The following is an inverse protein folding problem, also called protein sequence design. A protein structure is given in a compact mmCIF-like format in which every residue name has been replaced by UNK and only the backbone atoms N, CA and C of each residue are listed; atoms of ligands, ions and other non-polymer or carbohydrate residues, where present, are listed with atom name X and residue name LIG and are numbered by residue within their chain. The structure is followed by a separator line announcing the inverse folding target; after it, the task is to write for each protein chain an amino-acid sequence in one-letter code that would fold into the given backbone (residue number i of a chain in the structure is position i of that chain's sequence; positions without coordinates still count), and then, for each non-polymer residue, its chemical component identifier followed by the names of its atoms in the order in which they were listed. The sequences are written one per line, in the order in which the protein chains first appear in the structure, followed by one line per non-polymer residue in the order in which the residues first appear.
data_IF_186847439279
#
_entry.id   IF_186847439279
#
_cell.length_a   1.000
_cell.length_b   1.000
_cell.length_c   1.000
_cell.angle_alpha   90.00
_cell.angle_beta   90.00
_cell.angle_gamma   90.00
#
_symmetry.space_group_name_H-M   'P 1'
#
loop_
_entity.id
_entity.type
_entity.pdbx_description
1 polymer ?
#
# COMPACT_ATOMS: atom_id res chain seq x y z
N UNK A 1 9.46 -9.26 -3.87
CA UNK A 1 8.31 -10.17 -3.63
C UNK A 1 7.09 -8.83 -3.63
N UNK A 2 6.01 -9.14 -3.99
CA UNK A 2 4.94 -8.04 -4.39
C UNK A 2 3.82 -8.38 -2.93
N UNK A 3 3.38 -7.62 -1.98
CA UNK A 3 2.41 -8.08 -0.92
C UNK A 3 1.32 -6.75 -1.67
N UNK A 4 0.10 -7.53 -0.94
CA UNK A 4 -1.06 -6.60 -1.58
C UNK A 4 -1.89 -6.76 -0.40
N UNK A 5 -2.46 -5.62 0.21
CA UNK A 5 -3.05 -5.32 1.07
C UNK A 5 -4.27 -4.65 1.45
N UNK A 6 -5.18 -5.29 1.62
CA UNK A 6 -6.65 -4.65 0.88
C UNK A 6 -7.41 -4.51 2.83
N UNK A 7 -7.34 -4.26 3.58
CA UNK A 7 -7.55 -4.23 4.93
C UNK A 7 -7.43 -2.84 5.39
N UNK A 8 -8.20 -1.93 6.15
CA UNK A 8 -7.69 -0.75 6.52
C UNK A 8 -6.94 -1.58 7.91
N UNK A 9 -5.69 -0.58 8.19
CA UNK A 9 -5.04 -0.78 9.86
C UNK A 9 -6.23 -0.49 10.98
N UNK A 10 -7.31 -0.06 10.49
CA UNK A 10 -8.02 0.02 11.94
C UNK A 10 -8.90 -0.90 12.14
N UNK A 11 -8.93 -2.02 11.24
CA UNK A 11 -9.64 -3.12 11.12
C UNK A 11 -8.88 -4.46 11.45
N UNK A 12 -7.91 -4.45 11.46
CA UNK A 12 -7.14 -5.48 10.86
C UNK A 12 -5.54 -5.46 11.05
N UNK A 13 -4.79 -5.87 11.95
CA UNK A 13 -3.21 -5.60 11.71
C UNK A 13 -2.25 -6.35 10.32
N UNK A 14 -2.88 -6.70 9.48
CA UNK A 14 -2.34 -7.29 8.22
C UNK A 14 -1.20 -6.54 7.53
N UNK A 15 -1.34 -5.10 8.03
CA UNK A 15 -0.57 -3.81 7.33
C UNK A 15 0.57 -3.83 8.27
N UNK A 16 0.47 -4.45 9.38
CA UNK A 16 1.53 -4.36 10.34
C UNK A 16 2.73 -5.22 10.30
N UNK A 17 1.91 -6.41 10.08
CA UNK A 17 2.36 -7.78 10.21
C UNK A 17 3.32 -8.15 8.19
N UNK A 18 2.43 -7.30 7.43
CA UNK A 18 3.10 -7.22 6.25
C UNK A 18 4.31 -6.17 6.48
N UNK A 19 4.17 -5.39 6.95
CA UNK A 19 5.72 -4.35 7.14
C UNK A 19 6.89 -4.76 7.52
N UNK A 20 6.55 -6.11 8.88
CA UNK A 20 7.01 -6.36 9.67
C UNK A 20 7.96 -7.13 8.78
N UNK A 21 7.27 -8.35 7.97
CA UNK A 21 7.97 -9.72 7.48
C UNK A 21 8.64 -9.34 5.98
N UNK A 22 8.05 -8.26 5.12
CA UNK A 22 8.08 -7.89 3.94
C UNK A 22 10.07 -7.19 3.85
N UNK A 23 10.72 -7.69 3.33
CA UNK A 23 11.99 -7.50 2.80
C UNK A 23 12.17 -6.25 2.33
N UNK A 24 13.49 -5.70 2.65
CA UNK A 24 14.39 -4.29 1.64
C UNK A 24 13.87 -4.72 0.17
N UNK A 25 13.77 -3.80 -0.45
CA UNK A 25 13.46 -3.41 -1.88
C UNK A 25 11.87 -4.52 -2.29
N UNK A 26 10.99 -4.82 -1.47
CA UNK A 26 9.78 -5.49 -1.90
C UNK A 26 8.95 -4.37 -1.91
N UNK A 27 7.95 -4.42 -2.70
CA UNK A 27 6.74 -3.68 -2.90
C UNK A 27 5.63 -4.37 -2.08
N UNK A 28 4.97 -3.03 -2.10
CA UNK A 28 3.61 -3.56 -1.37
C UNK A 28 2.61 -2.45 -2.01
N UNK A 29 1.20 -2.87 -2.38
CA UNK A 29 0.55 -2.70 -2.85
C UNK A 29 -0.87 -2.17 -1.95
N UNK A 30 -1.30 -0.70 -1.76
CA UNK A 30 -2.42 -1.01 -0.96
C UNK A 30 -4.01 -0.61 -2.21
N UNK A 31 -4.65 -1.57 -1.14
CA UNK A 31 -6.25 -1.62 -2.37
C UNK A 31 -7.06 -1.46 -1.33
N UNK A 32 -8.47 -1.38 -2.03
CA UNK A 32 -9.95 -1.57 -0.99
C UNK A 32 -9.39 0.03 0.07
N UNK A 33 -10.13 -0.53 1.41
CA UNK A 33 -9.70 0.00 2.77
C UNK A 33 -8.08 0.04 2.84
N UNK A 34 -7.60 -0.42 2.58
CA UNK A 34 -6.17 -0.18 2.63
C UNK A 34 -5.42 0.94 2.47
N UNK A 35 -6.31 1.34 1.60
CA UNK A 35 -5.38 2.48 0.90
C UNK A 35 -5.56 4.06 1.72
N UNK A 36 -6.52 3.97 2.29
CA UNK A 36 -6.60 5.02 3.85
C UNK A 36 -4.95 4.52 4.65
N UNK A 37 -4.42 4.03 4.65
CA UNK A 37 -2.96 3.75 5.29
C UNK A 37 -1.72 5.04 4.64
N UNK A 38 -2.08 4.88 3.48
CA UNK A 38 -0.98 5.93 2.35
C UNK A 38 -1.89 7.15 2.36
N UNK A 39 -2.41 7.95 3.19
CA UNK A 39 -3.34 9.15 3.53
C UNK A 39 -3.01 9.74 4.85
N UNK A 40 -2.82 11.27 4.41
CA UNK A 40 -2.40 12.36 5.51
C UNK A 40 -3.46 12.22 6.45
N UNK A 41 -2.86 12.51 8.22
CA UNK A 41 -4.06 12.40 9.12
C UNK A 41 -4.86 10.90 9.56
N UNK A 42 -4.12 10.00 9.87
CA UNK A 42 -4.16 8.63 10.13
C UNK A 42 -2.98 8.18 11.10
N UNK A 43 -3.42 7.14 11.89
CA UNK A 43 -2.17 6.77 12.94
C UNK A 43 -0.94 5.84 12.67
N UNK A 44 -1.41 5.40 11.09
CA UNK A 44 -0.26 4.90 10.72
C UNK A 44 0.71 5.56 9.25
N UNK A 45 0.49 6.50 9.45
CA UNK A 45 1.33 7.47 8.06
C UNK A 45 2.82 7.65 8.29
N UNK A 46 2.77 7.65 9.95
CA UNK A 46 4.49 7.46 10.38
C UNK A 46 5.08 6.31 9.96
N UNK A 47 3.94 5.10 10.20
CA UNK A 47 4.82 3.97 9.64
C UNK A 47 4.97 3.89 8.12
N UNK A 48 3.86 4.33 7.17
CA UNK A 48 4.07 3.93 5.38
C UNK A 48 5.39 4.80 5.34
N UNK A 49 5.31 6.14 6.22
CA UNK A 49 6.91 6.91 5.74
C UNK A 49 7.77 6.59 5.89
N UNK A 50 8.28 5.87 7.35
CA UNK A 50 9.01 5.21 7.31
C UNK A 50 9.46 3.78 6.50
N UNK A 51 8.61 3.05 6.35
CA UNK A 51 8.77 1.80 5.62
C UNK A 51 9.25 2.04 3.34
N UNK A 52 8.59 3.48 3.51
CA UNK A 52 9.31 3.86 1.75
C UNK A 52 10.29 4.01 2.32
N UNK A 53 10.97 4.16 3.42
CA UNK A 53 13.12 4.19 3.22
C UNK A 53 13.47 2.99 2.69
N UNK A 54 12.53 1.32 2.87
CA UNK A 54 13.43 0.26 2.09
C UNK A 54 12.68 -0.67 1.38
N UNK A 55 11.36 -0.01 1.14
CA UNK A 55 9.96 -0.47 0.33
C UNK A 55 9.67 0.03 -0.32
N UNK A 56 8.98 -0.20 -1.84
CA UNK A 56 8.01 0.72 -2.39
C UNK A 56 6.60 0.68 -2.60
N UNK A 57 6.74 1.91 -2.02
CA UNK A 57 4.65 1.70 -1.29
C UNK A 57 4.12 2.35 -2.39
N UNK A 58 2.90 1.50 -2.96
CA UNK A 58 2.39 2.10 -3.73
C UNK A 58 0.67 2.51 -3.00
N UNK A 59 -0.16 2.63 -3.74
CA UNK A 59 -1.67 3.02 -3.38
C UNK A 59 -2.80 2.76 -4.87
N UNK A 60 -3.47 2.39 -4.78
CA UNK A 60 -4.29 2.01 -6.36
C UNK A 60 -5.26 3.22 -6.35
N UNK A 61 -5.04 3.95 -7.23
CA UNK A 61 -5.34 5.52 -7.21
C UNK A 61 -7.14 5.54 -7.66
N UNK A 62 -7.66 3.94 -8.16
CA UNK A 62 -9.25 4.44 -8.18
C UNK A 62 -9.79 4.21 -7.19
N UNK A 63 -9.34 3.29 -6.19
CA UNK A 63 -9.62 2.89 -4.77
C UNK A 63 -9.45 4.36 -3.93
N UNK A 64 -8.70 4.72 -3.93
CA UNK A 64 -8.43 6.69 -3.30
C UNK A 64 -9.56 7.40 -3.94
N UNK A 65 -9.96 7.24 -4.82
CA UNK A 65 -10.73 8.15 -5.43
C UNK A 65 -12.01 8.07 -5.00
N UNK A 66 -12.49 6.34 -4.90
CA UNK A 66 -13.92 6.16 -4.63
C UNK A 66 -14.06 6.44 -2.95
N UNK A 67 -13.15 6.56 -2.84
CA UNK A 67 -12.92 6.91 -1.13
C UNK A 67 -12.68 8.65 -0.66
N UNK A 68 -12.58 9.38 -1.67
CA UNK A 68 -12.87 10.95 -1.17
C UNK A 68 -11.24 11.33 -1.06
N UNK A 69 -10.12 10.33 -1.06
CA UNK A 69 -8.33 10.62 -0.69
C UNK A 69 -7.66 10.76 -1.89
N UNK A 70 -7.52 11.15 -2.95
CA UNK A 70 -7.13 11.37 -4.30
C UNK A 70 -6.06 11.99 -3.64
N UNK A 71 -6.43 13.51 -3.18
CA UNK A 71 -5.28 14.78 -3.07
C UNK A 71 -4.74 14.43 -1.46
N UNK A 72 -4.90 13.73 -0.94
CA UNK A 72 -4.35 13.41 0.92
C UNK A 72 -3.11 12.73 0.54
N UNK A 73 -2.34 12.00 -0.44
CA UNK A 73 -1.84 11.05 -0.66
C UNK A 73 -0.46 11.52 0.25
N UNK A 74 -0.05 10.57 0.75
CA UNK A 74 1.68 10.44 1.86
C UNK A 74 2.52 10.84 0.42
N UNK A 75 3.31 12.00 0.61
CA UNK A 75 4.92 11.80 -0.14
C UNK A 75 5.65 10.12 0.05
N UNK A 76 6.12 9.96 -0.36
CA UNK A 76 6.64 8.42 -0.48
C UNK A 76 5.49 7.02 -1.41
N UNK A 77 4.48 7.78 -1.38
CA UNK A 77 3.21 6.60 -1.87
C UNK A 77 3.53 6.97 -3.20
N UNK A 78 3.50 6.09 -4.47
CA UNK A 78 3.45 6.20 -5.38
C UNK A 78 1.67 5.55 -6.22
N UNK A 79 0.98 6.09 -6.51
CA UNK A 79 -0.30 6.06 -7.44
C UNK A 79 -0.61 5.46 -8.80
N UNK A 80 -1.15 4.14 -9.00
CA UNK A 80 -0.66 3.36 -9.70
C UNK A 80 -2.70 3.73 -10.09
N UNK A 81 -3.04 2.99 -11.37
CA UNK A 81 -4.37 3.09 -11.69
C UNK A 81 -4.10 1.20 -11.68
N UNK A 82 -5.03 0.48 -12.45
CA UNK A 82 -5.53 -0.61 -12.90
C UNK A 82 -4.21 -1.25 -13.69
N UNK A 83 -3.87 -0.20 -14.43
CA UNK A 83 -2.79 -1.05 -15.78
C UNK A 83 -1.57 -0.86 -14.93
N UNK A 84 -1.34 -0.30 -13.58
CA UNK A 84 -0.61 0.09 -13.07
C UNK A 84 -0.39 -1.48 -12.08
N UNK A 85 -1.33 -1.41 -11.60
CA UNK A 85 -1.25 -2.63 -10.66
C UNK A 85 -1.15 -4.16 -11.36
N UNK A 86 -1.84 -4.21 -12.60
CA UNK A 86 -1.55 -5.41 -13.68
C UNK A 86 0.26 -5.56 -13.74
N UNK A 87 0.84 -4.04 -14.14
CA UNK A 87 2.30 -4.57 -14.48
C UNK A 87 2.67 -4.72 -13.03
N UNK A 88 2.61 -4.16 -11.63
CA UNK A 88 3.20 -4.68 -10.93
C UNK A 88 3.08 -6.32 -10.66
N UNK A 89 2.11 -6.62 -10.74
CA UNK A 89 1.85 -8.75 -10.76
C UNK A 89 3.35 -8.80 -12.06
N UNK A 90 2.70 -8.59 -12.89
CA UNK A 90 3.50 -8.98 -13.98
C UNK A 90 4.91 -8.77 -13.85
N UNK A 91 5.38 -7.99 -12.91
CA UNK A 91 7.25 -7.61 -13.13
C UNK A 91 7.58 -8.39 -11.59
N UNK A 92 6.94 -9.12 -10.96
CA UNK A 92 6.89 -9.83 -9.36
C UNK A 92 6.38 -11.23 -9.86
N UNK A 93 7.89 -12.18 -9.83
CA UNK A 93 7.59 -13.61 -9.33
C UNK A 93 6.97 -14.24 -8.81
N UNK A 94 6.61 -13.64 -7.49
CA UNK A 94 5.95 -14.28 -6.15
C UNK A 94 4.92 -12.50 -5.62
N UNK A 95 3.93 -13.38 -5.43
CA UNK A 95 2.85 -12.51 -4.49
C UNK A 95 2.11 -13.09 -3.57
N UNK A 96 1.77 -11.82 -2.19
CA UNK A 96 1.22 -12.28 -1.10
C UNK A 96 0.30 -11.34 -1.02
N UNK A 97 -0.78 -11.68 -0.75
CA UNK A 97 -2.31 -11.17 -0.29
C UNK A 97 -2.47 -11.28 1.41
N UNK A 98 -2.33 -10.14 2.30
CA UNK A 98 -2.87 -10.04 3.30
C UNK A 98 -4.15 -9.39 3.60
N UNK A 99 -4.90 -10.17 3.94
CA UNK A 99 -6.72 -10.32 3.99
C UNK A 99 -6.71 -9.88 5.33
#
# INVERSE_FOLDING_TARGET
MLHIVNKSAAERSSLDSCLRVATKGSAVLLIEDAVYAATNGNAVAAKIQAAAADLKIYALGPDLAARGMAGRVLDGVNVVDYGGFVDLVAEHSNCQSWL
#
